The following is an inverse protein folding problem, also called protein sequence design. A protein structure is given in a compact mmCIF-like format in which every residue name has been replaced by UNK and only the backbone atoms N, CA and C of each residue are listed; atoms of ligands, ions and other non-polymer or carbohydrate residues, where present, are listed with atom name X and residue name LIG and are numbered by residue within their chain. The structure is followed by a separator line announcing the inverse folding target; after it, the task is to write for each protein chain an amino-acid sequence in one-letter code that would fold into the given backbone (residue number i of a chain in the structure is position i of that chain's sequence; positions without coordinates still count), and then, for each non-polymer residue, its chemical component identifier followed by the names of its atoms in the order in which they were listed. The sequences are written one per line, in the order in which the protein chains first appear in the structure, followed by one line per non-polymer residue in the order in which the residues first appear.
data_IF_374779149513
#
_entry.id   IF_374779149513
#
_cell.length_a   1.000
_cell.length_b   1.000
_cell.length_c   1.000
_cell.angle_alpha   90.00
_cell.angle_beta   90.00
_cell.angle_gamma   90.00
#
_symmetry.space_group_name_H-M   'P 1'
#
loop_
_entity.id
_entity.type
_entity.pdbx_description
1 polymer ?
#
# COMPACT_ATOMS: atom_id res chain seq x y z
N UNK A 1 2.71 6.45 -30.75
CA UNK A 1 2.51 6.58 -28.87
C UNK A 1 1.67 5.89 -28.57
N UNK A 2 0.55 6.13 -29.41
CA UNK A 2 -0.77 5.17 -28.70
C UNK A 2 -0.56 3.66 -28.18
N UNK A 3 0.02 3.19 -29.47
CA UNK A 3 0.15 1.63 -29.49
C UNK A 3 0.28 1.13 -28.40
N UNK A 4 1.73 1.36 -27.69
CA UNK A 4 1.93 0.98 -26.32
C UNK A 4 1.15 1.14 -25.30
N UNK A 5 0.19 1.79 -25.51
CA UNK A 5 -0.72 1.84 -23.88
C UNK A 5 -2.09 1.10 -24.38
N UNK A 6 -2.03 1.16 -25.89
CA UNK A 6 -3.34 -0.10 -25.99
C UNK A 6 -2.95 -1.58 -25.45
N UNK A 7 -1.75 -2.02 -25.79
CA UNK A 7 -1.00 -3.32 -25.80
C UNK A 7 -1.79 -3.73 -24.09
N UNK A 8 -1.36 -2.59 -22.94
CA UNK A 8 -1.75 -3.47 -21.87
C UNK A 8 -3.25 -3.90 -21.18
N UNK A 9 -4.23 -3.28 -22.45
CA UNK A 9 -5.40 -3.06 -21.86
C UNK A 9 -6.09 -4.48 -22.63
N UNK A 10 -6.68 -5.66 -22.06
CA UNK A 10 -6.96 -6.80 -22.29
C UNK A 10 -8.25 -6.40 -23.17
N UNK A 11 -8.69 -7.47 -24.30
CA UNK A 11 -9.59 -7.55 -25.15
C UNK A 11 -10.89 -8.16 -24.09
N UNK A 12 -12.31 -7.56 -24.07
CA UNK A 12 -13.37 -7.68 -23.63
C UNK A 12 -13.73 -8.54 -23.07
N UNK A 13 -13.45 -10.26 -23.93
CA UNK A 13 -13.63 -11.06 -23.09
C UNK A 13 -12.07 -11.93 -22.33
N UNK A 14 -11.55 -11.40 -22.29
CA UNK A 14 -9.61 -12.43 -21.75
C UNK A 14 -9.81 -12.17 -20.51
N UNK A 15 -9.91 -13.22 -19.81
CA UNK A 15 -9.95 -13.72 -18.55
C UNK A 15 -8.17 -13.23 -18.02
N UNK A 16 -7.91 -12.15 -17.11
CA UNK A 16 -6.89 -11.39 -17.28
C UNK A 16 -6.20 -12.73 -15.98
N UNK A 17 -5.27 -13.71 -16.22
CA UNK A 17 -4.69 -14.10 -15.22
C UNK A 17 -3.39 -13.54 -14.61
N UNK A 18 -3.54 -12.93 -13.96
CA UNK A 18 -1.98 -11.74 -13.01
C UNK A 18 -1.29 -12.76 -12.85
N UNK A 19 -1.43 -14.01 -12.01
CA UNK A 19 -0.35 -15.07 -11.45
C UNK A 19 -1.08 -16.26 -11.80
N UNK A 20 0.37 -16.93 -12.44
CA UNK A 20 0.02 -18.36 -12.92
C UNK A 20 1.32 -18.79 -12.17
N UNK A 21 0.99 -20.54 -12.43
CA UNK A 21 2.17 -21.66 -11.97
C UNK A 21 2.37 -20.78 -10.75
N UNK A 22 3.97 -20.91 -10.67
CA UNK A 22 4.62 -20.74 -9.42
C UNK A 22 5.13 -19.39 -8.90
N UNK A 23 4.00 -18.12 -9.95
CA UNK A 23 4.13 -16.85 -9.52
C UNK A 23 2.45 -16.91 -8.70
N UNK A 24 1.81 -17.75 -8.31
CA UNK A 24 0.55 -17.59 -7.47
C UNK A 24 0.77 -17.47 -6.56
N UNK A 25 0.05 -16.65 -5.93
CA UNK A 25 0.26 -15.95 -4.65
C UNK A 25 0.61 -17.31 -3.37
N UNK A 26 -0.09 -18.23 -3.42
CA UNK A 26 -0.44 -19.37 -2.67
C UNK A 26 0.72 -20.03 -2.62
N UNK A 27 1.50 -20.50 -3.54
CA UNK A 27 2.99 -21.06 -4.08
C UNK A 27 4.22 -19.86 -4.40
N UNK A 28 4.17 -18.69 -4.34
CA UNK A 28 5.35 -18.58 -4.82
C UNK A 28 6.26 -18.30 -4.01
N UNK A 29 5.87 -18.24 -2.67
CA UNK A 29 7.21 -18.02 -1.40
C UNK A 29 8.42 -19.80 -1.71
N UNK A 30 7.44 -20.94 -1.88
CA UNK A 30 8.05 -22.02 -2.39
C UNK A 30 8.85 -22.45 -3.32
N UNK A 31 7.98 -21.67 -4.48
CA UNK A 31 8.83 -21.98 -5.97
C UNK A 31 9.70 -21.27 -6.24
N UNK A 32 9.45 -19.92 -5.78
CA UNK A 32 10.64 -18.93 -6.67
C UNK A 32 11.96 -19.24 -6.17
N UNK A 33 12.53 -19.48 -5.02
CA UNK A 33 13.74 -20.02 -4.79
C UNK A 33 14.56 -20.96 -5.54
N UNK A 34 13.44 -22.21 -5.84
CA UNK A 34 13.73 -23.11 -6.89
C UNK A 34 14.32 -22.56 -8.11
N UNK A 35 13.57 -22.02 -8.48
CA UNK A 35 13.33 -21.25 -9.87
C UNK A 35 15.04 -20.23 -9.81
N UNK A 36 15.00 -19.70 -8.87
CA UNK A 36 16.52 -18.94 -8.88
C UNK A 36 16.96 -19.69 -8.53
N UNK A 37 17.52 -20.68 -8.04
CA UNK A 37 18.44 -21.50 -8.36
C UNK A 37 18.83 -22.12 -9.48
N UNK A 38 17.53 -22.30 -10.40
CA UNK A 38 18.19 -23.20 -11.62
C UNK A 38 18.47 -22.36 -12.34
N UNK A 39 18.08 -21.31 -12.20
CA UNK A 39 18.29 -20.03 -12.95
C UNK A 39 19.69 -19.28 -12.91
N UNK A 40 20.38 -20.02 -11.90
CA UNK A 40 21.45 -19.31 -11.04
C UNK A 40 21.59 -17.92 -11.19
N UNK A 41 20.28 -17.55 -10.44
CA UNK A 41 20.06 -15.94 -10.02
C UNK A 41 20.53 -15.67 -8.94
N UNK A 42 20.80 -14.60 -8.43
CA UNK A 42 21.16 -14.51 -6.85
C UNK A 42 19.54 -14.31 -6.47
N UNK A 43 19.96 -15.14 -5.26
CA UNK A 43 18.53 -14.72 -4.51
C UNK A 43 18.13 -13.61 -3.82
N UNK A 44 17.06 -12.22 -3.88
CA UNK A 44 17.17 -11.06 -3.65
C UNK A 44 17.29 -11.39 -1.94
N UNK A 45 18.32 -10.41 -1.43
CA UNK A 45 18.23 -10.57 -0.04
C UNK A 45 17.08 -10.33 1.45
N UNK A 46 16.86 -10.18 2.13
CA UNK A 46 16.08 -10.00 3.72
C UNK A 46 15.92 -8.46 3.32
N UNK A 47 14.77 -7.97 2.69
CA UNK A 47 14.26 -6.75 2.58
C UNK A 47 14.16 -6.28 4.16
N UNK A 48 14.74 -4.91 4.03
CA UNK A 48 14.79 -4.44 5.66
C UNK A 48 12.85 -4.48 5.84
N UNK A 49 12.84 -4.40 6.86
CA UNK A 49 11.50 -4.39 7.26
C UNK A 49 10.82 -2.56 7.77
N UNK A 50 10.07 -1.89 6.75
CA UNK A 50 9.91 -0.40 6.32
C UNK A 50 8.72 -0.38 7.49
N UNK A 51 8.74 0.25 8.55
CA UNK A 51 8.03 0.61 9.35
C UNK A 51 6.99 2.02 8.72
N UNK A 52 5.84 1.98 9.41
CA UNK A 52 5.19 3.73 8.55
C UNK A 52 5.70 4.54 8.70
N UNK A 53 6.41 4.86 10.03
CA UNK A 53 7.32 6.18 9.46
C UNK A 53 8.64 6.37 8.81
N UNK A 54 9.35 5.44 9.16
CA UNK A 54 10.45 5.41 7.75
C UNK A 54 9.74 5.67 6.20
N UNK A 55 8.65 5.47 5.91
CA UNK A 55 7.67 5.71 4.92
C UNK A 55 7.24 6.88 5.03
N UNK A 56 6.21 7.01 5.74
CA UNK A 56 5.98 8.90 5.60
C UNK A 56 7.23 9.72 6.05
N UNK A 57 8.25 8.84 6.36
CA UNK A 57 9.36 10.42 6.18
C UNK A 57 10.23 10.22 5.05
N UNK A 58 10.24 8.98 4.48
CA UNK A 58 10.47 8.90 2.55
C UNK A 58 10.07 10.34 2.34
N UNK A 59 8.59 9.69 2.59
CA UNK A 59 7.13 10.14 1.32
C UNK A 59 6.91 11.97 1.35
N UNK A 60 7.06 12.41 2.81
CA UNK A 60 6.81 13.86 3.09
C UNK A 60 7.77 14.47 3.37
N UNK A 61 9.35 13.70 3.72
CA UNK A 61 10.22 14.37 4.87
C UNK A 61 10.37 15.18 5.99
N UNK A 62 9.24 14.94 6.45
CA UNK A 62 9.00 15.10 7.67
C UNK A 62 8.63 13.81 8.76
N UNK A 63 9.27 14.06 9.72
CA UNK A 63 8.49 13.26 10.67
C UNK A 63 7.65 13.01 11.59
N UNK A 64 6.50 11.94 11.38
CA UNK A 64 5.06 12.15 11.69
C UNK A 64 5.54 12.50 13.04
N UNK A 65 6.32 11.80 14.18
CA UNK A 65 6.42 11.81 15.68
C UNK A 65 6.90 12.64 15.37
N UNK A 66 7.48 14.20 15.27
CA UNK A 66 7.86 15.41 15.62
C UNK A 66 6.60 16.03 15.31
N UNK A 67 6.70 17.51 16.67
CA UNK A 67 5.61 18.32 16.45
C UNK A 67 6.30 19.48 15.44
N UNK A 68 5.71 19.66 14.45
CA UNK A 68 5.92 21.02 13.57
C UNK A 68 6.46 21.90 14.16
N UNK A 69 5.53 22.39 14.98
CA UNK A 69 5.52 23.67 16.02
C UNK A 69 6.71 23.70 16.99
N UNK A 70 6.52 22.78 18.27
CA UNK A 70 7.32 22.47 19.22
C UNK A 70 8.91 21.88 19.35
N UNK A 71 9.01 20.43 17.93
CA UNK A 71 9.59 19.57 17.77
C UNK A 71 9.54 18.31 18.73
N UNK A 72 8.63 18.51 19.64
CA UNK A 72 8.45 17.58 21.06
C UNK A 72 7.72 16.17 19.99
N UNK A 73 8.08 15.22 20.74
CA UNK A 73 7.64 13.86 20.11
C UNK A 73 6.47 13.53 20.41
N UNK A 74 5.54 13.44 19.42
CA UNK A 74 4.07 12.94 19.33
C UNK A 74 4.07 11.66 19.77
N UNK A 75 2.89 11.45 20.75
CA UNK A 75 2.27 9.93 20.97
C UNK A 75 0.70 9.92 20.47
N UNK A 76 0.64 8.84 19.59
CA UNK A 76 -0.25 8.58 19.57
C UNK A 76 -1.43 8.60 20.55
N UNK A 77 -2.71 9.40 20.22
CA UNK A 77 -3.38 9.63 21.06
C UNK A 77 -4.74 8.59 21.22
N UNK A 78 -5.48 9.10 19.54
CA UNK A 78 -6.83 8.35 18.99
C UNK A 78 -6.74 8.64 17.91
N UNK A 79 -7.33 7.66 16.83
CA UNK A 79 -7.49 7.70 15.67
C UNK A 79 -9.21 8.15 15.54
N UNK A 80 -9.63 9.01 15.19
CA UNK A 80 -10.82 9.41 15.13
C UNK A 80 -11.44 9.46 13.39
N UNK A 81 -12.31 8.65 13.32
CA UNK A 81 -13.32 8.51 12.22
C UNK A 81 -13.44 9.65 11.75
N UNK A 82 -12.91 10.03 10.31
CA UNK A 82 -13.93 10.70 9.85
C UNK A 82 -15.61 10.32 9.57
N UNK A 83 -16.51 11.65 9.36
CA UNK A 83 -17.80 11.56 8.77
C UNK A 83 -17.87 11.20 7.70
N UNK A 84 -18.65 10.20 7.54
CA UNK A 84 -19.30 9.85 5.78
C UNK A 84 -19.56 10.54 5.25
N UNK A 85 -19.04 11.89 4.36
CA UNK A 85 -20.11 12.58 3.69
C UNK A 85 -21.38 11.78 2.67
N UNK A 86 -22.33 11.46 3.42
CA UNK A 86 -23.33 10.91 2.31
C UNK A 86 -23.36 12.00 1.21
N UNK A 87 -22.32 12.08 0.46
CA UNK A 87 -22.94 12.29 -1.29
C UNK A 87 -23.82 11.62 -2.00
N UNK A 88 -24.99 12.94 -2.77
CA UNK A 88 -25.43 12.64 -3.02
C UNK A 88 -25.57 12.37 -4.56
N UNK A 89 -24.81 11.29 -4.84
CA UNK A 89 -24.15 10.74 -6.08
C UNK A 89 -25.09 9.11 -6.57
N UNK A 90 -25.03 8.69 -7.44
CA UNK A 90 -25.71 7.62 -7.80
C UNK A 90 -25.30 6.12 -7.69
N UNK A 91 -25.73 5.19 -7.03
CA UNK A 91 -25.29 4.24 -6.64
C UNK A 91 -24.75 3.25 -7.30
N UNK A 92 -23.46 2.68 -7.65
CA UNK A 92 -23.29 1.75 -8.46
C UNK A 92 -22.96 0.56 -7.85
N UNK A 93 -23.69 -0.66 -8.47
CA UNK A 93 -23.70 -1.66 -7.07
C UNK A 93 -22.18 -2.77 -6.80
N UNK A 94 -21.32 -1.85 -6.74
CA UNK A 94 -20.09 -2.95 -6.40
C UNK A 94 -19.00 -1.96 -5.82
N UNK A 95 -19.44 -1.09 -4.72
CA UNK A 95 -18.16 -0.23 -3.77
C UNK A 95 -18.09 -0.87 -2.36
N UNK A 96 -18.50 -1.85 -2.12
CA UNK A 96 -18.91 -2.39 -0.96
C UNK A 96 -17.55 -2.44 -0.22
N UNK A 97 -16.29 -2.36 -0.86
CA UNK A 97 -14.45 -3.12 -0.30
C UNK A 97 -14.14 -2.35 -0.16
N UNK A 98 -13.94 -0.81 -0.72
CA UNK A 98 -12.82 0.32 -0.66
C UNK A 98 -13.29 1.46 0.39
N UNK A 99 -14.14 0.99 1.60
CA UNK A 99 -14.04 1.92 2.69
C UNK A 99 -12.81 2.38 2.86
N UNK A 100 -11.69 2.92 1.83
CA UNK A 100 -10.42 3.26 3.07
C UNK A 100 -10.79 4.50 3.85
N UNK A 101 -10.82 4.02 5.23
CA UNK A 101 -11.60 4.62 6.32
C UNK A 101 -10.27 5.79 6.69
N UNK A 102 -10.33 6.69 6.12
CA UNK A 102 -9.18 8.05 6.39
C UNK A 102 -9.44 8.24 8.04
N UNK A 103 -8.86 7.53 8.98
CA UNK A 103 -9.06 8.11 10.22
C UNK A 103 -7.77 8.69 10.36
N UNK A 104 -8.26 10.12 10.71
CA UNK A 104 -7.65 10.98 11.12
C UNK A 104 -6.78 10.68 12.36
N UNK A 105 -5.58 10.76 12.50
CA UNK A 105 -4.77 10.34 13.66
C UNK A 105 -4.43 11.38 14.51
N UNK A 106 -5.10 11.62 15.65
CA UNK A 106 -5.09 12.57 16.87
C UNK A 106 -3.66 12.21 17.32
N UNK A 107 -2.99 13.28 17.52
CA UNK A 107 -1.46 12.56 18.27
C UNK A 107 -1.08 14.11 19.15
N UNK A 108 -0.91 13.91 20.15
CA UNK A 108 -0.58 15.25 21.23
C UNK A 108 1.01 15.38 21.60
N UNK A 109 1.63 16.41 21.39
CA UNK A 109 2.99 17.00 21.72
C UNK A 109 3.09 16.48 23.21
N UNK A 110 3.59 15.56 23.62
CA UNK A 110 4.15 14.79 24.91
C UNK A 110 5.36 16.13 25.17
N UNK A 111 4.72 17.34 26.35
CA UNK A 111 5.38 18.44 26.89
C UNK A 111 5.75 17.74 28.42
N UNK A 112 7.28 17.60 28.57
CA UNK A 112 7.40 17.14 29.64
C UNK A 112 7.98 18.07 30.05
#
# INVERSE_FOLDING_TARGET
MLRRVVQHIPEKHFRMIRYFGFLANRVCGKYLPKVYEALKMATPGPVPKLYFTQMAKAFLNVDPFRCVLCGARMVYTAAISGLTVQGTGPQRSGDRADEVREALTGARCVRT
#
